data_IF_263130722760
#
_entry.id   IF_263130722760
#
_cell.length_a   1.000
_cell.length_b   1.000
_cell.length_c   1.000
_cell.angle_alpha   90.00
_cell.angle_beta   90.00
_cell.angle_gamma   90.00
#
_symmetry.space_group_name_H-M   'P 1'
#
loop_
_entity.id
_entity.type
_entity.pdbx_description
1 polymer ?
#
# COMPACT_ATOMS: atom_id res chain seq x y z
N UNK A 1 -13.93 7.30 8.23
CA UNK A 1 -13.55 5.74 7.01
C UNK A 1 -13.05 6.55 6.03
N UNK A 2 -12.07 5.34 5.99
CA UNK A 2 -11.22 5.94 4.42
C UNK A 2 -12.06 5.43 3.25
N UNK A 3 -11.30 5.72 2.31
CA UNK A 3 -11.55 5.89 1.09
C UNK A 3 -10.41 5.56 0.12
N UNK A 4 -10.47 4.22 -1.47
CA UNK A 4 -9.36 4.22 -2.61
C UNK A 4 -9.88 5.33 -3.00
N UNK A 5 -8.78 5.91 -3.38
CA UNK A 5 -8.46 7.14 -4.38
C UNK A 5 -8.32 6.56 -5.61
N UNK A 6 -6.46 5.56 -5.66
CA UNK A 6 -6.14 5.35 -6.97
C UNK A 6 -5.62 3.86 -6.11
N UNK A 7 -5.12 2.59 -7.68
CA UNK A 7 -4.82 1.30 -7.12
C UNK A 7 -3.35 1.27 -8.70
N UNK A 8 -2.22 1.01 -8.17
CA UNK A 8 -1.46 0.47 -8.38
C UNK A 8 -0.61 -1.08 -8.84
N UNK A 9 -0.23 -1.29 -10.24
CA UNK A 9 0.47 -2.69 -9.70
C UNK A 9 1.53 -2.49 -10.64
N UNK A 10 2.71 -3.00 -9.74
CA UNK A 10 4.34 -2.96 -9.99
C UNK A 10 4.27 -4.77 -10.60
N UNK A 11 4.48 -4.50 -11.98
CA UNK A 11 4.32 -5.88 -12.08
C UNK A 11 5.94 -6.66 -12.23
N UNK A 12 7.36 -5.71 -12.26
CA UNK A 12 8.27 -5.87 -12.27
C UNK A 12 9.35 -5.10 -11.27
N UNK A 13 10.03 -5.44 -10.36
CA UNK A 13 11.08 -4.99 -9.76
C UNK A 13 11.29 -3.50 -10.47
N UNK A 14 11.30 -1.83 -9.90
CA UNK A 14 11.49 -0.55 -10.66
C UNK A 14 11.14 -0.53 -11.58
N UNK A 15 10.24 -1.43 -12.81
CA UNK A 15 9.17 -0.89 -13.50
C UNK A 15 8.27 -0.09 -12.96
N UNK A 16 7.85 1.14 -14.15
CA UNK A 16 6.92 1.88 -14.26
C UNK A 16 5.86 1.09 -13.48
N UNK A 17 5.20 1.76 -12.03
CA UNK A 17 3.41 1.15 -11.98
C UNK A 17 2.53 1.44 -13.00
N UNK A 18 1.37 0.66 -13.35
CA UNK A 18 0.33 0.65 -14.09
C UNK A 18 -0.70 0.84 -12.75
N UNK A 19 -1.87 2.01 -13.44
CA UNK A 19 -3.33 2.30 -12.33
C UNK A 19 -3.96 1.87 -13.24
N UNK A 20 -4.94 1.10 -12.05
CA UNK A 20 -6.01 0.17 -12.34
C UNK A 20 -7.29 0.66 -11.64
N UNK A 21 -8.61 0.21 -12.24
CA UNK A 21 -9.70 0.46 -11.63
C UNK A 21 -10.27 -0.20 -10.42
N UNK A 22 -9.99 -1.69 -10.74
CA UNK A 22 -9.80 -2.69 -9.49
C UNK A 22 -8.75 -3.43 -9.55
N UNK A 23 -9.08 -4.68 -8.31
CA UNK A 23 -8.08 -5.30 -8.01
C UNK A 23 -8.59 -6.35 -7.23
N UNK A 24 -8.17 -7.40 -7.71
CA UNK A 24 -8.66 -8.81 -6.60
C UNK A 24 -6.92 -8.72 -5.74
N UNK A 25 -7.49 -9.18 -4.23
CA UNK A 25 -6.28 -9.46 -3.49
C UNK A 25 -6.99 -10.76 -2.89
N UNK A 26 -5.86 -11.30 -2.58
CA UNK A 26 -5.55 -12.89 -2.46
C UNK A 26 -4.86 -13.02 -1.09
N UNK A 27 -5.81 -13.82 -0.14
CA UNK A 27 -5.18 -13.82 1.11
C UNK A 27 -3.69 -14.97 1.09
N UNK A 28 -3.10 -14.41 2.07
CA UNK A 28 -1.34 -14.94 2.04
C UNK A 28 -0.78 -14.78 0.54
N UNK A 29 -1.13 -14.04 -0.77
CA UNK A 29 -0.82 -13.48 -1.43
C UNK A 29 -0.53 -12.21 -1.78
N UNK A 30 -1.62 -11.65 -1.53
CA UNK A 30 -1.53 -9.98 -1.78
C UNK A 30 -2.52 -9.88 -3.50
N UNK A 31 -1.96 -8.79 -3.87
CA UNK A 31 -2.77 -8.35 -5.55
C UNK A 31 -2.28 -8.77 -6.29
N UNK A 32 -3.33 -9.81 -7.04
CA UNK A 32 -2.85 -10.32 -8.34
C UNK A 32 -2.41 -9.39 -9.47
N UNK A 33 -1.44 -10.10 -10.53
CA UNK A 33 -1.04 -9.34 -11.39
C UNK A 33 0.13 -8.24 -10.48
N UNK A 34 0.51 -8.49 -9.18
CA UNK A 34 1.64 -7.80 -8.72
C UNK A 34 2.56 -8.38 -8.71
N UNK A 35 4.06 -7.99 -8.42
CA UNK A 35 5.30 -9.12 -8.33
C UNK A 35 5.04 -9.51 -6.98
N UNK A 36 4.77 -8.63 -6.20
CA UNK A 36 4.73 -9.20 -4.71
C UNK A 36 3.78 -10.27 -4.29
N UNK A 37 3.03 -10.66 -5.36
CA UNK A 37 2.26 -11.86 -5.43
C UNK A 37 2.62 -12.85 -5.66
N UNK A 38 3.73 -12.52 -7.02
CA UNK A 38 4.53 -13.34 -7.62
C UNK A 38 5.81 -14.45 -6.70
N UNK A 39 5.95 -13.57 -5.63
CA UNK A 39 7.02 -13.52 -4.76
C UNK A 39 6.39 -14.45 -3.69
N UNK A 40 5.31 -13.88 -3.08
CA UNK A 40 4.20 -14.45 -2.38
C UNK A 40 3.92 -16.07 -2.63
N UNK A 41 3.93 -16.26 -3.72
CA UNK A 41 3.42 -17.70 -4.44
C UNK A 41 5.03 -18.73 -4.61
N UNK A 42 5.51 -18.10 -5.12
CA UNK A 42 6.73 -18.83 -4.98
C UNK A 42 7.55 -19.23 -3.45
N UNK A 43 7.09 -18.49 -2.69
CA UNK A 43 7.83 -18.42 -1.07
C UNK A 43 6.90 -19.56 -0.41
N UNK A 44 5.64 -19.82 -0.99
CA UNK A 44 4.86 -20.99 -0.93
C UNK A 44 4.88 -22.26 -1.63
N UNK A 45 5.35 -22.27 -3.09
CA UNK A 45 5.46 -23.29 -3.88
C UNK A 45 6.73 -23.56 -3.21
N UNK A 46 7.51 -23.23 -2.32
CA UNK A 46 9.02 -23.56 -1.73
C UNK A 46 8.68 -23.95 -0.18
N UNK A 47 7.43 -24.18 0.31
CA UNK A 47 7.40 -24.11 1.25
C UNK A 47 8.20 -23.08 2.68
N UNK A 48 8.38 -22.03 1.98
CA UNK A 48 8.95 -20.72 2.94
C UNK A 48 8.00 -20.17 3.99
N UNK A 49 8.11 -19.87 5.20
CA UNK A 49 7.38 -18.51 5.60
C UNK A 49 6.07 -17.79 4.89
N UNK A 50 4.83 -17.70 5.35
CA UNK A 50 3.80 -16.98 4.85
C UNK A 50 5.08 -15.58 4.49
N UNK A 51 4.92 -14.76 3.31
CA UNK A 51 5.18 -13.65 3.60
C UNK A 51 4.45 -12.54 3.91
N UNK A 52 4.72 -11.61 5.03
CA UNK A 52 3.24 -10.76 5.55
C UNK A 52 3.67 -8.92 4.71
N UNK A 53 4.16 -8.37 3.49
CA UNK A 53 3.90 -7.41 3.43
C UNK A 53 3.40 -7.42 1.81
N UNK A 54 2.86 -7.81 2.09
CA UNK A 54 1.75 -8.60 0.73
C UNK A 54 1.40 -6.86 0.00
N UNK A 55 0.82 -5.80 0.38
CA UNK A 55 0.47 -4.48 -0.16
C UNK A 55 0.99 -3.28 0.49
N UNK A 56 1.32 -2.04 -0.10
CA UNK A 56 1.52 -0.98 0.75
C UNK A 56 0.61 0.10 0.37
N UNK A 57 -0.08 1.16 1.41
CA UNK A 57 -1.04 1.92 1.06
C UNK A 57 -0.37 2.91 2.19
N UNK A 58 -0.73 3.92 0.78
CA UNK A 58 -0.17 5.80 1.36
C UNK A 58 -1.40 6.65 1.89
N UNK A 59 -1.38 7.69 2.37
CA UNK A 59 -2.28 8.71 2.48
C UNK A 59 -2.23 9.82 1.60
N UNK A 60 -3.37 9.92 0.76
CA UNK A 60 -3.44 10.58 -0.27
C UNK A 60 -2.81 12.20 0.17
N UNK A 61 -3.08 13.02 1.35
CA UNK A 61 -2.86 13.85 1.99
C UNK A 61 -1.52 14.04 2.60
N UNK A 62 -0.58 12.88 2.81
CA UNK A 62 0.41 13.03 2.91
C UNK A 62 1.78 13.16 1.87
N UNK A 63 1.18 12.72 0.88
CA UNK A 63 2.03 13.22 -0.50
C UNK A 63 1.15 14.42 -0.92
N UNK A 64 0.76 14.85 -1.16
CA UNK A 64 -0.04 16.19 -1.61
C UNK A 64 0.73 17.27 -0.31
N UNK A 65 0.97 17.15 0.52
CA UNK A 65 1.51 17.93 1.27
C UNK A 65 3.06 17.89 1.25
N UNK A 66 3.87 16.59 0.96
CA UNK A 66 4.86 16.81 0.47
C UNK A 66 5.13 17.21 -0.95
N UNK A 67 4.45 16.83 -2.04
CA UNK A 67 4.34 17.49 -3.27
C UNK A 67 4.43 18.83 -3.27
N UNK A 68 3.56 19.85 -2.62
CA UNK A 68 3.12 21.35 -2.40
C UNK A 68 4.14 21.55 -1.37
N UNK A 69 5.11 20.99 -0.52
CA UNK A 69 6.43 21.73 -0.04
C UNK A 69 7.42 21.65 -0.96
N UNK A 70 7.88 20.99 -1.36
CA UNK A 70 8.90 20.80 -2.55
C UNK A 70 8.59 21.53 -4.04
N UNK A 71 7.02 21.84 -4.04
CA UNK A 71 6.77 22.21 -5.39
C UNK A 71 7.10 21.64 -6.44
N UNK A 72 6.39 19.79 -6.26
CA UNK A 72 6.90 18.39 -6.86
C UNK A 72 5.17 18.69 -7.83
N UNK A 73 5.28 17.86 -9.08
CA UNK A 73 4.49 17.80 -10.16
C UNK A 73 4.63 16.03 -10.36
N UNK A 74 4.88 15.50 -9.11
CA UNK A 74 5.10 13.89 -9.84
C UNK A 74 3.87 13.22 -9.43
N UNK A 75 3.87 12.17 -10.03
CA UNK A 75 2.24 11.68 -10.32
C UNK A 75 2.40 10.84 -9.00
N UNK A 76 0.98 10.97 -8.22
CA UNK A 76 1.12 9.67 -6.89
C UNK A 76 1.64 7.75 -7.08
N UNK A 77 1.63 7.54 -8.55
CA UNK A 77 1.92 6.35 -8.69
C UNK A 77 3.91 6.19 -9.08
N UNK A 78 4.52 7.24 -8.85
CA UNK A 78 5.97 7.40 -8.68
C UNK A 78 6.55 6.81 -7.44
N UNK A 79 5.60 7.06 -6.27
CA UNK A 79 5.61 7.10 -5.12
C UNK A 79 5.78 5.35 -4.77
N UNK A 80 5.47 5.01 -5.96
CA UNK A 80 5.48 3.15 -5.44
C UNK A 80 5.00 2.66 -4.35
N UNK A 81 3.63 2.48 -4.13
CA UNK A 81 2.57 2.55 -3.32
C UNK A 81 1.60 1.30 -4.20
N UNK A 82 0.85 0.81 -3.17
CA UNK A 82 0.22 0.02 -3.97
C UNK A 82 -1.11 0.77 -4.22
N UNK A 83 -1.65 1.47 -3.30
CA UNK A 83 -3.23 1.93 -3.05
C UNK A 83 -2.95 3.17 -2.06
N UNK A 84 -3.45 3.81 -2.95
CA UNK A 84 -3.45 5.55 -2.38
C UNK A 84 -4.82 5.94 -1.80
N UNK A 85 -5.04 6.13 -0.37
CA UNK A 85 -6.08 6.25 0.36
C UNK A 85 -6.39 7.64 0.77
N UNK A 86 -7.50 8.29 1.31
CA UNK A 86 -7.93 9.48 1.46
C UNK A 86 -8.91 9.03 2.99
N UNK A 87 -8.77 9.91 3.85
CA UNK A 87 -9.64 10.04 5.02
C UNK A 87 -9.20 9.14 6.13
N UNK A 88 -7.92 8.78 6.19
CA UNK A 88 -7.85 7.58 7.44
C UNK A 88 -6.43 8.20 7.80
N UNK A 89 -6.29 8.25 8.85
CA UNK A 89 -4.83 7.91 9.14
C UNK A 89 -4.54 6.42 9.23
N UNK A 90 -3.85 5.86 8.68
CA UNK A 90 -2.96 4.08 8.30
C UNK A 90 -2.14 4.04 9.44
N UNK A 91 -1.36 5.24 10.12
CA UNK A 91 -0.59 5.15 11.03
C UNK A 91 -0.99 4.32 12.32
N UNK A 92 -2.82 4.42 12.28
CA UNK A 92 -3.74 4.43 13.94
C UNK A 92 -4.17 3.01 13.40
N UNK A 93 -3.62 1.67 12.05
CA UNK A 93 -3.86 0.70 11.71
C UNK A 93 -2.83 -0.01 11.82
N UNK A 94 -1.68 0.38 12.45
CA UNK A 94 -0.54 -0.97 12.78
C UNK A 94 -1.11 -1.86 13.70
N UNK A 95 -1.16 -2.71 13.28
CA UNK A 95 -1.46 -4.06 14.58
C UNK A 95 -2.90 -4.19 14.22
N UNK A 96 -3.47 -3.67 13.57
CA UNK A 96 -5.19 -4.13 13.64
C UNK A 96 -5.42 -4.17 12.15
N UNK A 97 -6.63 -5.14 12.27
CA UNK A 97 -7.89 -5.74 11.18
C UNK A 97 -8.83 -4.56 10.50
N UNK A 98 -8.26 -4.40 9.47
CA UNK A 98 -9.49 -3.56 8.68
C UNK A 98 -10.11 -3.84 7.56
N UNK A 99 -10.96 -3.62 6.68
CA UNK A 99 -11.74 -3.83 6.13
C UNK A 99 -11.25 -3.07 4.57
N UNK A 100 -11.58 -3.43 3.40
CA UNK A 100 -10.37 -2.52 2.00
C UNK A 100 -11.78 -3.26 1.39
N UNK A 101 -12.71 -2.70 1.00
CA UNK A 101 -13.14 -2.89 -0.46
C UNK A 101 -14.19 -4.97 0.58
N UNK A 102 -14.15 -5.54 -0.56
CA UNK A 102 -14.61 -6.79 0.44
C UNK A 102 -13.44 -7.59 0.67
N UNK A 103 -12.24 -7.31 1.01
CA UNK A 103 -11.14 -7.83 1.42
C UNK A 103 -10.66 -7.22 2.47
N UNK A 104 -10.45 -8.23 3.49
CA UNK A 104 -9.89 -7.91 5.04
C UNK A 104 -8.06 -8.05 5.02
N UNK A 105 -7.50 -6.65 5.56
CA UNK A 105 -6.45 -6.74 5.59
C UNK A 105 -5.62 -6.44 7.46
N UNK A 106 -4.77 -6.61 7.39
CA UNK A 106 -3.84 -6.71 8.59
C UNK A 106 -2.81 -5.75 8.55
N UNK A 107 -2.91 -4.25 9.41
CA UNK A 107 -1.54 -3.51 9.65
C UNK A 107 -0.48 -4.20 9.84
N UNK A 108 0.84 -4.52 9.25
CA UNK A 108 2.00 -5.00 9.66
C UNK A 108 3.01 -3.91 10.30
N UNK A 109 3.14 -2.73 9.59
CA UNK A 109 4.43 -1.93 9.97
C UNK A 109 4.06 -0.99 9.24
N UNK A 110 5.05 0.22 9.19
CA UNK A 110 4.63 1.64 8.88
C UNK A 110 5.94 1.23 7.83
N UNK A 111 5.69 2.16 6.16
CA UNK A 111 6.60 1.91 5.43
C UNK A 111 7.60 2.75 5.65
N UNK A 112 9.19 2.77 5.82
CA UNK A 112 10.11 3.47 5.76
C UNK A 112 10.36 4.29 4.31
N UNK A 113 10.46 5.36 4.02
CA UNK A 113 10.92 6.03 3.34
C UNK A 113 12.48 5.26 2.19
N UNK A 114 12.48 4.65 1.59
CA UNK A 114 14.40 4.26 1.07
C UNK A 114 15.10 5.25 0.06
N UNK A 115 16.26 4.86 -0.33
CA UNK A 115 17.14 5.77 -0.72
C UNK A 115 16.94 5.72 -2.52
N UNK A 116 15.76 4.75 -2.44
CA UNK A 116 16.04 4.43 -4.36
C UNK A 116 15.07 5.63 -4.34
N UNK A 117 13.90 5.55 -3.68
CA UNK A 117 12.49 7.03 -3.26
C UNK A 117 12.99 8.04 -3.45
N UNK A 118 13.95 8.36 -2.53
CA UNK A 118 14.60 9.80 -2.48
C UNK A 118 15.31 9.99 -3.80
N UNK A 119 15.91 8.94 -4.72
CA UNK A 119 16.73 9.14 -5.88
C UNK A 119 15.74 9.84 -7.05
N UNK A 120 14.83 8.65 -6.72
CA UNK A 120 13.27 9.06 -7.80
C UNK A 120 11.98 10.38 -8.22
N UNK A 121 12.12 10.80 -6.71
CA UNK A 121 11.16 11.95 -6.77
C UNK A 121 12.20 13.07 -6.11
N UNK A 122 12.42 13.10 -4.75
CA UNK A 122 13.41 13.74 -4.36
C UNK A 122 13.94 13.52 -2.89
N UNK A 123 15.73 14.16 -2.74
CA UNK A 123 16.23 13.45 -1.28
C UNK A 123 15.55 14.15 -0.03
N UNK A 124 14.74 15.57 -0.08
CA UNK A 124 13.88 15.53 1.22
C UNK A 124 12.88 14.27 1.01
N UNK A 125 12.82 13.43 0.45
CA UNK A 125 11.36 12.16 1.03
C UNK A 125 12.38 11.41 2.14
N UNK A 126 13.59 11.25 2.66
CA UNK A 126 13.97 10.61 3.40
C UNK A 126 13.52 10.86 4.45
N UNK A 127 13.91 12.58 5.22
CA UNK A 127 13.56 12.52 6.33
C UNK A 127 12.23 13.29 6.50
N UNK A 128 11.13 13.91 5.45
CA UNK A 128 9.48 14.26 5.25
C UNK A 128 8.90 13.18 5.19
N UNK A 129 9.51 12.10 4.98
CA UNK A 129 8.42 11.11 5.03
C UNK A 129 8.88 10.33 5.84
N UNK A 130 9.70 10.37 6.66
CA UNK A 130 9.75 9.20 8.19
C UNK A 130 8.77 8.16 8.60
N UNK A 131 7.52 9.31 8.98
CA UNK A 131 6.43 8.85 9.49
C UNK A 131 4.94 8.99 8.64
N UNK A 132 5.66 9.03 7.54
CA UNK A 132 4.38 9.21 6.51
C UNK A 132 4.37 8.25 4.96
N UNK A 133 5.60 7.58 4.98
CA UNK A 133 5.77 6.96 3.55
C UNK A 133 4.80 5.84 3.43
N UNK A 134 3.68 5.36 4.19
CA UNK A 134 2.45 4.49 4.66
C UNK A 134 2.53 3.48 4.86
N UNK A 135 1.65 2.39 4.96
CA UNK A 135 1.43 1.78 6.06
C UNK A 135 1.94 -0.10 4.80
N UNK A 136 2.29 -0.90 5.46
CA UNK A 136 2.50 -2.46 5.05
C UNK A 136 1.45 -3.10 5.65
N UNK A 137 0.65 -3.59 4.55
CA UNK A 137 -0.27 -4.82 5.10
C UNK A 137 -0.10 -6.08 4.89
N UNK A 138 -1.02 -6.85 5.10
CA UNK A 138 -0.83 -8.33 4.46
C UNK A 138 -2.61 -8.76 4.50
N UNK A 139 -3.13 -9.87 3.29
CA UNK A 139 -4.45 -10.03 3.06
C UNK A 139 -4.69 -11.04 3.63
N UNK A 140 -5.37 -10.90 4.87
CA UNK A 140 -6.41 -11.90 5.65
C UNK A 140 -7.77 -12.86 5.02
N UNK A 141 -7.97 -11.61 4.10
CA UNK A 141 -9.33 -12.47 3.72
C UNK A 141 -9.56 -12.02 2.05
N UNK A 142 -9.72 -12.35 1.04
CA UNK A 142 -9.52 -12.64 -0.23
C UNK A 142 -10.75 -11.58 -0.61
N UNK A 143 -10.43 -10.71 -1.73
CA UNK A 143 -11.74 -10.01 -1.88
C UNK A 143 -11.49 -8.70 -3.22
N UNK A 144 -11.93 -8.40 -3.82
CA UNK A 144 -11.79 -7.51 -5.01
C UNK A 144 -12.23 -5.76 -4.10
N UNK A 145 -11.11 -5.37 -4.71
CA UNK A 145 -10.83 -3.42 -4.14
C UNK A 145 -11.74 -2.17 -5.61
N UNK A 146 -12.19 -1.69 -5.52
CA UNK A 146 -12.06 -0.89 -6.84
C UNK A 146 -12.28 1.18 -6.38
N UNK A 147 -12.03 1.73 -7.33
CA UNK A 147 -11.83 3.02 -6.88
C UNK A 147 -13.26 2.91 -6.43
N UNK A 148 -12.63 4.31 -5.07
CA UNK A 148 -14.20 5.05 -4.10
C UNK A 148 -14.37 3.62 -3.40
N UNK A 149 -13.60 2.24 -3.24
CA UNK A 149 -14.35 1.76 -2.33
C UNK A 149 -13.60 2.16 -0.85
N UNK A 150 -14.48 1.79 0.30
CA UNK A 150 -14.39 2.15 1.67
C UNK A 150 -13.55 1.42 2.39
N UNK A 151 -12.75 2.53 2.81
CA UNK A 151 -11.24 1.58 3.90
C UNK A 151 -11.92 1.66 5.77
N UNK A 152 -12.25 0.59 6.34
CA UNK A 152 -12.73 0.57 7.79
C UNK A 152 -12.08 -0.53 9.07
N UNK A 153 -11.56 0.34 9.85
CA UNK A 153 -11.27 -0.35 11.13
C UNK A 153 -12.18 -1.41 11.50
N UNK A 154 -11.40 -2.90 11.87
CA UNK A 154 -12.70 -3.67 12.24
C UNK A 154 -12.51 -3.66 13.65
N UNK A 155 -13.46 -3.24 14.45
CA UNK A 155 -12.97 -3.27 16.50
C UNK A 155 -12.49 -4.23 16.71
N UNK A 156 -11.40 -3.86 17.62
CA UNK A 156 -10.46 -5.23 18.14
C UNK A 156 -11.49 -5.33 19.94
N UNK A 157 -11.84 -6.58 19.78
CA UNK A 157 -13.11 -7.35 21.16
C UNK A 157 -12.03 -8.04 22.08
N UNK A 158 -12.20 -7.15 23.39
CA UNK A 158 -11.25 -8.18 24.33
C UNK A 158 -11.90 -9.17 24.79
#
# INVERSE_FOLDING_TARGET
MGRIDYIYLAREKRQAVERVDMATLEAGKGMVGDRYYRLAEAHLNKELPVMQNHISLVEREALDKFLSAHSLTNDYGEFRRSIITSGVSLNALVGKRFELGSAKLFGVELCAPCAYLASIIHPAALPDLELSAGLRATVIKSGEIHLGDTLKAIPTYA
#
